data_IF_222510395222
#
_entry.id   IF_222510395222
#
_cell.length_a   1.000
_cell.length_b   1.000
_cell.length_c   1.000
_cell.angle_alpha   90.00
_cell.angle_beta   90.00
_cell.angle_gamma   90.00
#
_symmetry.space_group_name_H-M   'P 1'
#
loop_
_entity.id
_entity.type
_entity.pdbx_description
1 polymer ?
#
# COMPACT_ATOMS: atom_id res chain seq x y z
N UNK A 1 -12.55 -6.79 -12.43
CA UNK A 1 -12.11 -5.54 -11.67
C UNK A 1 -12.16 -4.47 -12.89
N UNK A 2 -12.96 -3.41 -12.65
CA UNK A 2 -12.81 -2.46 -13.32
C UNK A 2 -11.87 -0.96 -13.12
N UNK A 3 -11.17 -0.55 -14.38
CA UNK A 3 -10.33 1.14 -13.95
C UNK A 3 -11.51 1.77 -13.97
N UNK A 4 -12.51 2.35 -14.12
CA UNK A 4 -13.80 2.89 -13.93
C UNK A 4 -14.52 2.70 -12.11
N UNK A 5 -13.86 1.89 -11.19
CA UNK A 5 -14.30 2.26 -9.96
C UNK A 5 -13.08 3.68 -9.18
N UNK A 6 -14.52 4.43 -8.83
CA UNK A 6 -13.92 5.70 -8.32
C UNK A 6 -12.86 5.37 -7.21
N UNK A 7 -12.68 4.31 -6.51
CA UNK A 7 -11.52 4.39 -5.44
C UNK A 7 -10.13 3.86 -6.25
N UNK A 8 -10.44 3.27 -7.30
CA UNK A 8 -9.50 3.66 -7.53
C UNK A 8 -8.73 4.33 -8.54
N UNK A 9 -9.68 5.02 -9.10
CA UNK A 9 -9.16 6.21 -9.86
C UNK A 9 -9.09 7.58 -8.60
N UNK A 10 -9.39 7.86 -7.62
CA UNK A 10 -9.08 8.26 -6.62
C UNK A 10 -7.17 7.65 -5.81
N UNK A 11 -7.63 6.62 -5.69
CA UNK A 11 -5.56 6.09 -5.22
C UNK A 11 -4.72 5.88 -6.28
N UNK A 12 -4.98 6.25 -7.54
CA UNK A 12 -3.83 6.57 -8.62
C UNK A 12 -3.83 8.56 -8.74
N UNK A 13 -4.41 9.07 -8.11
CA UNK A 13 -4.49 10.07 -8.31
C UNK A 13 -3.64 10.81 -7.23
N UNK A 14 -3.72 9.68 -6.16
CA UNK A 14 -2.93 10.35 -4.32
C UNK A 14 -1.13 9.52 -5.08
N UNK A 15 -1.23 8.68 -5.78
CA UNK A 15 0.05 7.69 -6.17
C UNK A 15 0.93 8.74 -7.49
N UNK A 16 0.12 9.33 -8.12
CA UNK A 16 0.55 10.29 -9.18
C UNK A 16 1.13 11.61 -8.79
N UNK A 17 0.74 12.36 -7.46
CA UNK A 17 0.86 13.42 -7.23
C UNK A 17 1.97 12.98 -5.88
N UNK A 18 2.30 11.83 -5.45
CA UNK A 18 3.44 11.64 -4.70
C UNK A 18 4.97 11.20 -5.52
N UNK A 19 5.90 11.79 -4.36
CA UNK A 19 7.44 11.66 -5.21
C UNK A 19 8.11 10.24 -3.87
N UNK A 20 7.48 9.95 -3.15
CA UNK A 20 8.03 9.55 -2.45
C UNK A 20 6.50 8.75 -1.27
N UNK A 21 6.90 7.43 -1.48
CA UNK A 21 5.50 6.30 -0.95
C UNK A 21 6.00 5.62 0.07
N UNK A 22 5.69 5.57 1.33
CA UNK A 22 6.04 4.46 1.92
C UNK A 22 4.24 3.19 1.59
N UNK A 23 5.08 2.13 1.71
CA UNK A 23 4.06 0.72 1.13
C UNK A 23 4.35 0.32 2.08
N UNK A 24 3.24 -0.09 2.73
CA UNK A 24 3.17 -1.41 4.26
C UNK A 24 2.14 -2.83 4.56
N UNK A 25 2.68 -3.44 4.75
CA UNK A 25 1.61 -4.81 4.65
C UNK A 25 1.99 -5.66 5.97
N UNK A 26 1.06 -6.99 6.52
CA UNK A 26 1.56 -7.67 7.18
C UNK A 26 1.12 -9.23 6.89
N UNK A 27 2.13 -10.24 7.24
CA UNK A 27 2.44 -11.38 6.60
C UNK A 27 2.71 -11.45 5.10
N UNK A 28 1.76 -12.41 3.98
CA UNK A 28 1.47 -12.25 2.83
C UNK A 28 1.47 -10.48 1.93
N UNK A 29 0.41 -10.18 3.00
CA UNK A 29 0.43 -8.35 2.28
C UNK A 29 2.03 -7.71 2.84
N UNK A 30 2.69 -7.68 3.39
CA UNK A 30 4.22 -7.61 2.89
C UNK A 30 4.59 -7.81 2.10
N UNK A 31 4.75 -9.19 1.58
CA UNK A 31 5.46 -9.47 0.28
C UNK A 31 4.82 -8.90 -0.92
N UNK A 32 3.56 -8.67 -0.83
CA UNK A 32 2.73 -7.91 -2.14
C UNK A 32 3.72 -6.14 -2.20
N UNK A 33 3.48 -5.61 -0.88
CA UNK A 33 4.13 -4.09 -0.64
C UNK A 33 5.47 -4.12 -1.01
N UNK A 34 6.55 -4.80 -0.81
CA UNK A 34 7.63 -4.89 -1.33
C UNK A 34 7.74 -5.03 -2.25
N UNK A 35 7.06 -6.07 -3.17
CA UNK A 35 6.64 -6.37 -4.53
C UNK A 35 6.77 -4.87 -5.45
N UNK A 36 5.75 -4.52 -4.76
CA UNK A 36 4.95 -2.97 -5.65
C UNK A 36 6.25 -1.97 -5.29
N UNK A 37 6.87 -1.99 -4.65
CA UNK A 37 7.73 -1.12 -3.85
C UNK A 37 8.95 -1.25 -5.09
N UNK A 38 9.18 -2.46 -5.65
CA UNK A 38 10.31 -2.46 -7.03
C UNK A 38 9.71 -1.82 -7.94
N UNK A 39 8.06 -2.32 -7.94
CA UNK A 39 7.79 -1.99 -9.77
C UNK A 39 7.39 -0.72 -9.51
N UNK A 40 6.99 0.14 -8.66
CA UNK A 40 6.55 1.16 -8.62
C UNK A 40 8.27 2.25 -8.89
N UNK A 41 9.05 2.05 -7.90
CA UNK A 41 10.34 2.41 -8.06
C UNK A 41 10.85 2.28 -10.00
N UNK A 42 10.83 0.97 -10.56
CA UNK A 42 11.64 0.18 -11.56
C UNK A 42 10.54 1.08 -12.77
N UNK A 43 8.79 0.98 -12.60
CA UNK A 43 7.62 1.21 -13.41
C UNK A 43 7.37 3.30 -13.79
N UNK A 44 7.72 3.67 -12.96
CA UNK A 44 7.12 5.06 -12.26
C UNK A 44 8.29 6.31 -12.14
N UNK A 45 9.06 5.64 -11.71
CA UNK A 45 10.22 6.45 -11.50
C UNK A 45 10.30 7.31 -10.23
N UNK A 46 9.03 6.59 -9.04
CA UNK A 46 8.98 7.39 -7.69
C UNK A 46 9.92 6.44 -6.80
N UNK A 47 9.86 7.22 -6.34
CA UNK A 47 10.50 6.39 -4.32
C UNK A 47 9.99 5.89 -3.94
N UNK A 48 9.80 4.77 -3.55
CA UNK A 48 8.87 3.28 -2.78
C UNK A 48 9.48 2.65 -2.22
N UNK A 49 9.47 2.95 -0.93
CA UNK A 49 10.09 1.68 0.47
C UNK A 49 9.06 1.43 1.36
N UNK A 50 9.40 0.19 1.42
CA UNK A 50 8.73 -1.25 1.93
C UNK A 50 9.61 -1.49 3.58
N UNK A 51 8.93 -2.09 4.12
CA UNK A 51 10.15 -2.89 5.53
C UNK A 51 10.71 -3.62 4.80
N UNK A 52 11.81 -4.22 5.36
CA UNK A 52 12.55 -5.41 5.02
C UNK A 52 13.07 -6.26 5.92
N UNK A 53 13.74 -7.44 5.31
CA UNK A 53 13.85 -8.52 6.70
C UNK A 53 14.66 -7.87 7.76
N UNK A 54 15.21 -7.11 7.14
CA UNK A 54 16.66 -6.49 8.46
C UNK A 54 15.47 -5.66 9.93
N UNK A 55 14.26 -5.10 9.25
CA UNK A 55 13.47 -4.34 9.95
C UNK A 55 12.46 -5.66 10.66
N UNK A 56 12.05 -6.40 10.09
CA UNK A 56 11.65 -7.59 10.75
C UNK A 56 12.30 -8.57 11.59
N UNK A 57 13.53 -8.74 11.60
CA UNK A 57 14.53 -9.24 12.60
C UNK A 57 14.91 -8.38 13.68
N UNK A 58 15.75 -7.75 13.04
CA UNK A 58 16.19 -6.28 14.09
C UNK A 58 15.23 -5.74 15.43
N UNK A 59 14.03 -5.82 14.65
CA UNK A 59 12.74 -5.31 15.46
C UNK A 59 11.17 -6.49 15.87
N UNK A 60 11.78 -7.44 15.58
CA UNK A 60 10.99 -8.54 14.92
C UNK A 60 10.61 -8.85 16.55
N UNK A 61 11.35 -8.74 18.01
CA UNK A 61 10.98 -8.98 18.90
C UNK A 61 10.49 -8.10 20.00
N UNK A 62 10.02 -6.60 18.78
CA UNK A 62 9.84 -5.10 19.19
C UNK A 62 8.24 -5.44 18.45
N UNK A 63 7.35 -5.56 19.53
CA UNK A 63 6.18 -5.29 18.84
C UNK A 63 5.44 -3.94 18.29
N UNK A 64 6.42 -2.99 18.36
CA UNK A 64 5.96 -1.76 18.02
C UNK A 64 6.84 -1.51 16.63
N UNK A 65 7.20 -2.45 16.05
CA UNK A 65 8.41 -2.16 14.78
C UNK A 65 7.24 -1.49 13.64
N UNK A 66 6.13 -1.68 13.39
CA UNK A 66 5.21 -0.88 12.68
C UNK A 66 5.10 0.05 12.60
N UNK A 67 4.79 0.89 13.91
CA UNK A 67 4.32 2.08 14.52
C UNK A 67 5.94 2.61 14.18
N UNK A 68 7.18 2.12 14.82
CA UNK A 68 8.45 3.09 14.61
C UNK A 68 8.81 2.96 12.92
N UNK A 69 8.55 2.36 11.99
CA UNK A 69 8.79 2.11 11.00
C UNK A 69 8.22 3.49 9.70
N UNK A 70 6.55 3.30 10.78
CA UNK A 70 5.47 4.64 9.79
C UNK A 70 6.45 5.80 9.99
N UNK A 71 6.34 5.85 11.54
CA UNK A 71 6.72 7.44 11.89
C UNK A 71 8.24 7.70 11.42
N UNK A 72 9.25 6.47 11.15
CA UNK A 72 10.17 7.19 10.10
C UNK A 72 9.49 7.47 8.41
N UNK A 73 8.97 6.79 7.92
CA UNK A 73 8.34 6.81 7.02
C UNK A 73 7.46 7.82 7.09
N UNK A 74 6.88 8.50 7.85
CA UNK A 74 5.96 9.86 7.56
C UNK A 74 6.97 11.29 7.86
N UNK A 75 8.34 10.82 8.01
CA UNK A 75 9.09 11.84 7.83
C UNK A 75 9.62 12.44 6.55
N UNK A 76 9.71 11.28 5.70
CA UNK A 76 10.49 11.25 4.61
C UNK A 76 9.51 10.99 3.30
N UNK A 77 8.17 10.10 3.60
CA UNK A 77 7.25 10.14 2.42
C UNK A 77 6.38 10.93 2.12
N UNK A 78 5.90 11.46 1.11
CA UNK A 78 4.48 12.06 0.97
C UNK A 78 3.19 11.68 0.34
N UNK A 79 3.34 10.01 0.47
CA UNK A 79 2.16 9.11 1.23
C UNK A 79 2.24 7.84 1.29
N UNK A 80 1.50 7.57 2.36
CA UNK A 80 1.16 6.01 2.73
C UNK A 80 0.35 5.33 2.06
N UNK A 81 0.84 4.08 1.48
CA UNK A 81 -0.34 3.05 0.79
C UNK A 81 0.01 1.78 1.35
N UNK A 82 -1.11 1.57 2.56
CA UNK A 82 -1.46 0.56 3.57
C UNK A 82 -2.03 -0.43 2.34
N UNK A 83 -1.47 -2.01 2.52
CA UNK A 83 -2.66 -3.29 2.25
C UNK A 83 -3.07 -3.94 3.53
N UNK A 84 -4.09 -4.40 3.60
CA UNK A 84 -4.59 -4.95 4.92
C UNK A 84 -5.86 -5.80 4.54
N UNK A 85 -5.78 -7.33 4.98
CA UNK A 85 -6.82 -7.96 4.58
C UNK A 85 -7.79 -7.87 5.65
N UNK A 86 -7.62 -6.85 6.74
CA UNK A 86 -8.30 -6.49 7.74
C UNK A 86 -9.08 -5.16 8.12
N UNK A 87 -10.26 -4.75 7.41
CA UNK A 87 -10.14 -3.43 7.62
C UNK A 87 -10.20 -2.59 9.17
N UNK A 88 -9.78 -3.89 9.95
CA UNK A 88 -9.59 -3.03 11.22
C UNK A 88 -8.63 -3.75 12.53
N UNK A 89 -7.49 -4.05 11.35
CA UNK A 89 -6.12 -5.01 11.85
C UNK A 89 -5.50 -3.81 12.72
N UNK A 90 -4.61 -4.49 14.03
CA UNK A 90 -3.71 -2.91 14.75
C UNK A 90 -2.91 -2.62 13.50
N UNK A 91 -2.63 -2.59 12.35
CA UNK A 91 -1.48 -2.08 11.65
C UNK A 91 -2.21 -1.06 11.07
N UNK A 92 -3.77 -1.25 11.09
CA UNK A 92 -4.70 -0.06 10.29
C UNK A 92 -4.67 0.95 11.46
N UNK A 93 -4.72 0.64 12.57
CA UNK A 93 -4.86 1.31 13.54
C UNK A 93 -2.83 2.03 13.72
N UNK A 94 -1.72 1.84 13.52
CA UNK A 94 -1.14 2.12 13.75
C UNK A 94 -0.53 3.22 12.08
N UNK A 95 -0.97 2.93 11.08
CA UNK A 95 -1.24 3.86 10.06
C UNK A 95 -2.03 4.97 10.14
N UNK A 96 -3.13 4.72 10.76
CA UNK A 96 -4.35 6.07 11.04
C UNK A 96 -3.56 7.21 11.98
N UNK A 97 -2.75 6.35 12.91
CA UNK A 97 -1.71 7.73 13.98
C UNK A 97 -0.92 8.50 13.15
N UNK A 98 -0.31 7.84 12.04
CA UNK A 98 0.44 8.97 11.19
C UNK A 98 -0.51 9.26 9.70
N UNK A 99 -1.49 9.04 9.39
CA UNK A 99 -2.29 9.41 8.90
C UNK A 99 -2.30 10.89 8.33
N UNK A 100 -2.49 11.69 9.90
CA UNK A 100 -2.84 12.89 9.84
C UNK A 100 -1.93 13.81 9.14
N UNK A 101 -2.46 14.68 8.04
CA UNK A 101 -1.23 15.38 7.12
C UNK A 101 -0.41 14.94 6.09
N UNK A 102 -0.69 13.12 5.84
CA UNK A 102 -0.07 12.63 5.30
C UNK A 102 -1.24 12.04 4.45
N UNK A 103 -1.04 12.10 2.65
CA UNK A 103 -2.46 11.60 2.06
C UNK A 103 -1.86 9.96 2.01
N UNK A 104 -2.97 9.33 2.86
CA UNK A 104 -2.59 7.84 2.76
C UNK A 104 -4.16 7.16 2.01
N UNK A 105 -3.78 6.24 1.95
CA UNK A 105 -4.90 4.54 0.94
C UNK A 105 -4.31 3.70 1.64
N UNK A 106 -5.02 3.04 1.99
CA UNK A 106 -5.18 1.77 2.29
C UNK A 106 -6.21 0.71 1.35
N UNK A 107 -5.62 -0.27 0.58
CA UNK A 107 -6.12 -1.07 -0.07
C UNK A 107 -6.66 -2.47 0.85
N UNK A 108 -8.15 -2.38 1.08
CA UNK A 108 -8.75 -2.95 2.44
C UNK A 108 -10.03 -4.06 1.70
N UNK A 109 -10.44 -5.12 1.98
CA UNK A 109 -11.87 -5.79 1.38
C UNK A 109 -12.93 -5.29 2.28
N UNK A 110 -13.18 -3.88 3.26
CA UNK A 110 -14.02 -3.25 3.38
C UNK A 110 -13.57 -1.98 3.92
N UNK A 111 -14.23 -0.65 3.64
CA UNK A 111 -14.37 0.73 3.68
C UNK A 111 -14.24 0.58 5.57
N UNK A 112 -12.59 1.30 5.23
CA UNK A 112 -11.98 1.75 7.12
C UNK A 112 -12.66 3.02 7.76
N UNK A 113 -13.14 2.96 8.65
CA UNK A 113 -13.68 4.14 9.40
C UNK A 113 -12.84 4.69 10.05
N UNK A 114 -12.14 5.36 8.99
CA UNK A 114 -11.24 6.48 9.60
C UNK A 114 -11.13 8.05 8.41
N UNK A 115 -11.44 9.02 9.15
CA UNK A 115 -11.10 10.96 8.08
C UNK A 115 -10.26 10.28 7.45
N UNK A 116 -9.22 10.14 7.92
CA UNK A 116 -7.93 10.35 7.06
C UNK A 116 -7.29 9.27 6.65
N UNK A 117 -8.46 7.91 6.28
CA UNK A 117 -7.44 6.89 5.16
C UNK A 117 -8.64 7.21 4.29
N UNK A 118 -8.40 7.02 2.83
CA UNK A 118 -8.78 6.88 1.77
C UNK A 118 -8.57 5.01 1.40
N UNK A 119 -9.71 4.53 1.16
CA UNK A 119 -10.00 2.77 1.52
C UNK A 119 -10.36 2.59 -0.53
N UNK A 120 -9.48 1.74 -0.55
CA UNK A 120 -9.58 1.53 -1.97
C UNK A 120 -9.96 -0.13 -1.59
N UNK A 121 -11.36 0.18 -2.13
CA UNK A 121 -12.44 -1.07 -1.47
C UNK A 121 -11.75 -2.45 -2.12
N UNK A 122 -11.43 -3.58 -2.01
CA UNK A 122 -11.34 -4.89 -2.77
C UNK A 122 -11.49 -6.23 -2.25
N UNK A 123 -13.22 -6.30 -2.52
CA UNK A 123 -13.72 -7.65 -1.85
C UNK A 123 -12.58 -8.58 -2.48
N UNK A 124 -13.08 -9.69 -1.23
CA UNK A 124 -12.34 -11.25 -1.16
C UNK A 124 -13.06 -11.89 -0.20
N UNK A 125 -12.80 -13.16 -0.59
CA UNK A 125 -13.74 -13.84 0.43
C UNK A 125 -12.74 -14.78 1.22
N UNK A 126 -11.63 -14.56 1.07
CA UNK A 126 -10.41 -15.39 1.04
C UNK A 126 -9.38 -14.49 1.43
N UNK A 127 -8.10 -14.39 2.45
CA UNK A 127 -6.99 -13.94 2.55
C UNK A 127 -6.03 -14.07 1.41
N UNK A 128 -6.11 -15.80 0.32
CA UNK A 128 -5.09 -15.54 -0.49
C UNK A 128 -6.18 -14.63 -1.99
N UNK A 129 -7.28 -14.92 -1.77
CA UNK A 129 -8.33 -14.01 -2.86
C UNK A 129 -7.70 -12.76 -2.41
N UNK A 130 -7.65 -11.88 -1.28
CA UNK A 130 -7.68 -10.70 -1.06
C UNK A 130 -5.88 -10.38 -1.67
N UNK A 131 -4.92 -11.07 -1.48
CA UNK A 131 -3.47 -11.04 -1.66
C UNK A 131 -3.62 -10.42 -3.36
N UNK A 132 -4.09 -11.77 -3.91
CA UNK A 132 -4.17 -11.95 -5.16
C UNK A 132 -4.82 -10.31 -5.97
N UNK A 133 -5.59 -10.31 -5.56
CA UNK A 133 -6.55 -8.87 -6.04
C UNK A 133 -5.88 -7.58 -5.36
N UNK A 134 -4.94 -7.55 -4.38
CA UNK A 134 -4.12 -6.53 -4.09
C UNK A 134 -3.01 -5.99 -4.50
N UNK A 135 -2.27 -7.44 -5.19
CA UNK A 135 -1.33 -6.68 -6.20
C UNK A 135 -1.68 -6.47 -7.32
N UNK A 136 -3.17 -6.92 -8.18
CA UNK A 136 -3.49 -6.43 -9.23
C UNK A 136 -4.11 -5.55 -9.16
N UNK A 137 -5.10 -4.68 -7.75
CA UNK A 137 -5.76 -3.90 -7.29
C UNK A 137 -3.85 -2.36 -8.04
N UNK A 138 -2.75 -2.67 -7.26
CA UNK A 138 -1.11 -2.01 -7.25
C UNK A 138 -1.52 -1.70 -8.81
N UNK A 139 -1.44 -3.18 -9.61
CA UNK A 139 -0.97 -2.61 -11.23
C UNK A 139 -2.07 -1.91 -12.02
N UNK A 140 -3.22 -2.07 -11.63
CA UNK A 140 -3.89 -1.11 -11.98
C UNK A 140 -3.92 0.55 -11.71
N UNK A 141 -3.74 1.07 -10.44
CA UNK A 141 -2.84 2.20 -9.89
C UNK A 141 -2.38 2.80 -10.89
N UNK A 142 -0.73 1.83 -11.37
CA UNK A 142 -0.10 1.89 -12.33
C UNK A 142 -0.64 2.42 -13.52
N UNK A 143 -1.35 1.40 -14.10
CA UNK A 143 -1.65 1.34 -15.24
C UNK A 143 -3.06 2.58 -16.03
N UNK A 144 -3.65 2.79 -14.47
CA UNK A 144 -4.25 4.32 -14.50
C UNK A 144 -3.28 5.28 -14.69
N UNK A 145 -2.31 5.62 -14.80
CA UNK A 145 -1.25 6.54 -14.52
C UNK A 145 -0.27 6.38 -16.09
N UNK A 146 -0.73 5.64 -16.76
CA UNK A 146 -0.37 5.15 -18.05
C UNK A 146 1.02 4.60 -17.69
N UNK A 147 1.57 3.71 -16.82
CA UNK A 147 2.22 2.96 -17.21
C UNK A 147 1.69 1.53 -18.04
N UNK A 148 3.11 1.40 -19.02
CA UNK A 148 2.36 -0.25 -19.92
C UNK A 148 3.67 -1.04 -18.42
N UNK A 149 2.70 -1.97 -18.49
CA UNK A 149 3.10 -3.06 -17.91
C UNK A 149 3.74 -3.74 -19.46
N UNK A 150 5.04 -4.80 -18.67
CA UNK A 150 5.72 -5.27 -19.36
C UNK A 150 5.03 -6.52 -19.89
N UNK A 151 5.12 -7.05 -21.50
CA UNK A 151 4.60 -7.95 -21.85
C UNK A 151 5.93 -9.38 -21.58
N UNK A 152 5.38 -10.51 -21.71
CA UNK A 152 6.12 -11.68 -21.65
C UNK A 152 7.14 -11.93 -22.91
N UNK A 153 8.46 -12.49 -22.54
CA UNK A 153 9.27 -12.20 -24.02
C UNK A 153 8.68 -13.60 -24.74
N UNK A 154 8.53 -13.00 -26.27
CA UNK A 154 8.64 -14.54 -26.79
C UNK A 154 9.09 -15.84 -26.79
#
# INVERSE_FOLDING_TARGET
MNLRNPDIAHGAELLAKSNCIAIIGNGGNLAIAQHAASDINRHMGKLCLSPDAVHLTAVGGDEMWKSNWLAYAAQHCDMILGISARANSPMIRDIDEFAFGIPTAVIAPKKINSPYIDTIVVPAKTYHEFEVNALWTIYMLMEYNGVKLPELPE
#
